data_IF_631211730568
#
_entry.id   IF_631211730568
#
_cell.length_a   1.000
_cell.length_b   1.000
_cell.length_c   1.000
_cell.angle_alpha   90.00
_cell.angle_beta   90.00
_cell.angle_gamma   90.00
#
_symmetry.space_group_name_H-M   'P 1'
#
loop_
_entity.id
_entity.type
_entity.pdbx_description
1 polymer ?
#
# COMPACT_ATOMS: atom_id res chain seq x y z
N UNK A 1 59.49 32.18 35.69
CA UNK A 1 57.88 31.84 35.34
C UNK A 1 57.33 31.11 34.70
N UNK A 2 56.74 30.29 34.95
CA UNK A 2 56.08 29.01 33.84
C UNK A 2 54.99 29.19 33.52
N UNK A 3 54.89 29.05 32.14
CA UNK A 3 54.14 28.86 31.25
C UNK A 3 53.28 27.42 30.75
N UNK A 4 52.64 26.39 31.31
CA UNK A 4 51.82 25.81 31.10
C UNK A 4 50.71 26.21 29.94
N UNK A 5 50.60 25.52 29.10
CA UNK A 5 49.27 25.23 28.05
C UNK A 5 48.57 24.77 27.52
N UNK A 6 48.08 24.16 27.91
CA UNK A 6 47.10 22.71 27.94
C UNK A 6 46.27 22.23 26.46
N UNK A 7 46.86 21.24 25.61
CA UNK A 7 45.87 20.94 24.58
C UNK A 7 44.55 20.08 25.03
N UNK A 8 43.70 21.51 24.62
CA UNK A 8 42.35 20.22 24.55
C UNK A 8 42.16 19.68 23.17
N UNK A 9 41.24 18.66 23.69
CA UNK A 9 41.18 17.73 23.00
C UNK A 9 39.50 17.71 22.33
N UNK A 10 38.97 18.30 21.45
CA UNK A 10 37.67 18.45 21.45
C UNK A 10 36.82 17.16 20.45
N UNK A 11 36.20 16.90 21.34
CA UNK A 11 35.26 15.71 21.52
C UNK A 11 33.79 16.01 20.41
N UNK A 12 34.11 15.47 18.89
CA UNK A 12 32.73 15.56 17.84
C UNK A 12 31.86 14.78 18.74
N UNK A 13 31.06 15.18 18.90
CA UNK A 13 29.48 14.36 19.10
C UNK A 13 28.78 14.07 17.69
N UNK A 14 29.04 13.06 17.11
CA UNK A 14 27.83 12.79 16.30
C UNK A 14 26.58 12.21 16.67
N UNK A 15 26.10 13.18 16.54
CA UNK A 15 24.30 12.79 16.55
C UNK A 15 23.74 11.94 15.72
N UNK A 16 23.47 11.25 16.27
CA UNK A 16 22.97 9.54 15.53
C UNK A 16 21.59 9.88 15.53
N UNK A 17 21.23 10.44 14.19
CA UNK A 17 19.11 10.58 14.28
C UNK A 17 19.29 8.97 14.44
N UNK A 18 18.45 9.07 15.23
CA UNK A 18 17.44 7.44 15.80
C UNK A 18 16.26 7.72 14.35
N UNK A 19 16.08 6.77 13.39
CA UNK A 19 14.64 6.82 12.87
C UNK A 19 13.80 6.41 13.69
N UNK A 20 13.07 7.18 13.68
CA UNK A 20 11.50 6.86 14.82
C UNK A 20 11.22 5.55 14.40
N UNK A 21 10.66 4.69 15.29
CA UNK A 21 10.09 3.24 15.13
C UNK A 21 8.92 3.69 13.73
N UNK A 22 8.71 3.82 12.54
CA UNK A 22 7.52 4.38 12.21
C UNK A 22 6.81 3.16 12.13
N UNK A 23 5.81 2.74 12.73
CA UNK A 23 4.95 1.65 12.68
C UNK A 23 3.67 1.58 11.58
N UNK A 24 4.11 1.22 10.73
CA UNK A 24 3.60 0.96 9.05
C UNK A 24 2.56 -0.36 9.67
N UNK A 25 1.26 -0.12 8.51
CA UNK A 25 0.52 -1.09 8.75
C UNK A 25 0.60 -2.21 7.95
N UNK A 26 0.29 -3.22 8.28
CA UNK A 26 -0.06 -4.32 7.04
C UNK A 26 -1.36 -4.52 5.99
N UNK A 27 -0.78 -4.45 5.06
CA UNK A 27 -1.81 -4.21 3.87
C UNK A 27 -1.97 -5.76 3.53
N UNK A 28 -3.65 -6.09 3.61
CA UNK A 28 -3.93 -7.52 2.68
C UNK A 28 -4.26 -7.72 1.42
N UNK A 29 -3.74 -7.82 0.83
CA UNK A 29 -3.62 -7.87 -1.19
C UNK A 29 -4.06 -9.28 -0.97
N UNK A 30 -5.05 -9.46 -2.07
CA UNK A 30 -5.93 -10.50 -2.69
C UNK A 30 -5.92 -10.57 -3.80
N UNK A 31 -5.00 -11.69 -4.90
CA UNK A 31 -4.54 -11.34 -6.10
C UNK A 31 -5.43 -12.71 -6.72
N UNK A 32 -6.06 -12.39 -7.89
CA UNK A 32 -7.31 -13.63 -7.98
C UNK A 32 -6.84 -13.92 -10.16
N UNK A 33 -6.72 -14.85 -10.59
CA UNK A 33 -5.84 -15.83 -11.56
C UNK A 33 -7.24 -16.66 -12.08
N UNK A 34 -7.95 -15.77 -13.00
CA UNK A 34 -9.11 -17.40 -13.46
C UNK A 34 -9.60 -17.97 -12.49
N UNK A 35 -9.65 -19.55 -12.06
CA UNK A 35 -10.03 -19.85 -10.85
C UNK A 35 -9.41 -20.23 -9.29
N UNK A 36 -8.23 -19.41 -9.45
CA UNK A 36 -7.37 -19.66 -8.33
C UNK A 36 -7.01 -18.00 -8.01
N UNK A 37 -6.70 -18.13 -6.62
CA UNK A 37 -6.09 -16.93 -5.88
C UNK A 37 -5.25 -17.06 -5.03
N UNK A 38 -4.53 -16.02 -4.34
CA UNK A 38 -3.39 -16.06 -3.62
C UNK A 38 -3.83 -14.75 -2.69
N UNK A 39 -3.48 -14.84 -1.03
CA UNK A 39 -3.15 -13.85 -0.53
C UNK A 39 -1.64 -13.22 -0.15
N UNK A 40 -1.40 -11.80 -0.04
CA UNK A 40 -0.16 -11.75 0.78
C UNK A 40 -0.45 -10.69 1.20
N UNK A 41 0.24 -10.49 2.58
CA UNK A 41 0.53 -9.14 3.57
C UNK A 41 1.41 -8.31 3.41
N UNK A 42 1.27 -7.06 3.05
CA UNK A 42 2.69 -6.83 2.83
C UNK A 42 3.01 -4.87 3.64
N UNK A 43 3.76 -4.78 4.21
CA UNK A 43 3.57 -3.49 5.11
C UNK A 43 3.80 -2.27 3.98
N UNK A 44 2.60 -0.93 4.73
CA UNK A 44 3.14 0.05 3.96
C UNK A 44 4.36 1.16 4.15
N UNK A 45 5.41 0.36 3.77
CA UNK A 45 6.67 0.93 3.96
C UNK A 45 7.19 1.60 2.64
N UNK A 46 6.97 1.20 2.12
CA UNK A 46 7.22 2.31 0.59
C UNK A 46 8.24 1.06 0.37
N UNK A 47 8.93 -0.33 0.66
CA UNK A 47 9.32 -1.08 0.01
C UNK A 47 9.42 -1.99 -0.81
N UNK A 48 9.45 -2.72 -2.03
CA UNK A 48 9.88 -3.38 -2.70
C UNK A 48 8.86 -5.03 -2.19
N UNK A 49 8.29 -5.52 -1.75
CA UNK A 49 7.95 -6.95 -1.70
C UNK A 49 7.62 -8.02 -2.74
N UNK A 50 8.49 -9.01 -2.95
CA UNK A 50 8.56 -9.79 -4.26
C UNK A 50 7.57 -11.13 -3.84
N UNK A 51 6.34 -11.03 -4.61
CA UNK A 51 4.93 -12.20 -4.52
C UNK A 51 5.55 -13.55 -4.75
N UNK A 52 6.09 -14.14 -5.45
CA UNK A 52 7.09 -15.14 -5.84
C UNK A 52 6.18 -16.52 -5.89
N UNK A 53 4.71 -15.69 -6.65
CA UNK A 53 3.91 -16.64 -7.87
C UNK A 53 4.07 -16.71 -8.84
N UNK A 54 3.65 -17.61 -9.83
CA UNK A 54 3.63 -17.01 -11.27
C UNK A 54 1.84 -17.18 -11.71
N UNK A 55 1.13 -17.09 -10.84
CA UNK A 55 -0.55 -17.30 -11.23
C UNK A 55 -0.34 -15.67 -12.21
N UNK A 56 -1.12 -16.03 -13.19
CA UNK A 56 -1.24 -14.62 -14.07
C UNK A 56 -2.57 -13.87 -13.43
N UNK A 57 -2.50 -12.99 -12.98
CA UNK A 57 -3.67 -12.51 -12.20
C UNK A 57 -4.83 -11.69 -13.13
N UNK A 58 -5.90 -11.09 -12.94
CA UNK A 58 -6.80 -10.88 -13.58
C UNK A 58 -7.34 -9.93 -12.64
N UNK A 59 -7.20 -9.84 -11.10
CA UNK A 59 -8.01 -9.31 -10.30
C UNK A 59 -7.18 -9.48 -9.24
N UNK A 60 -6.89 -7.76 -8.50
CA UNK A 60 -6.46 -7.29 -7.26
C UNK A 60 -7.26 -6.56 -6.52
N UNK A 61 -7.57 -7.29 -5.15
CA UNK A 61 -8.59 -6.49 -4.28
C UNK A 61 -7.36 -6.48 -2.61
N UNK A 62 -8.19 -5.56 -2.24
CA UNK A 62 -7.71 -5.59 -0.57
C UNK A 62 -8.74 -5.34 0.09
N UNK A 63 -9.00 -5.61 1.27
CA UNK A 63 -10.00 -5.42 2.03
C UNK A 63 -9.71 -4.41 3.40
N UNK A 64 -8.92 -3.63 3.33
CA UNK A 64 -7.67 -2.91 4.24
C UNK A 64 -7.37 -1.66 3.56
N UNK A 65 -7.17 -1.48 2.32
CA UNK A 65 -6.07 -0.38 1.62
C UNK A 65 -6.32 0.45 0.50
N UNK A 66 -6.47 1.03 0.12
CA UNK A 66 -6.55 1.52 -1.39
C UNK A 66 -5.31 1.67 -2.52
N UNK A 67 -5.08 0.03 -2.85
CA UNK A 67 -4.38 -0.64 -3.73
C UNK A 67 -3.84 -0.21 -4.81
N UNK A 68 -5.25 0.33 -5.60
CA UNK A 68 -5.16 1.17 -7.01
C UNK A 68 -3.68 2.57 -6.69
N UNK A 69 -4.73 3.23 -5.74
CA UNK A 69 -3.91 4.67 -5.74
C UNK A 69 -3.07 4.86 -4.63
N UNK A 70 -2.43 4.16 -3.67
CA UNK A 70 -1.33 3.94 -3.33
C UNK A 70 0.21 2.57 -3.43
N UNK A 71 -0.38 2.10 -3.71
CA UNK A 71 0.46 0.80 -4.10
C UNK A 71 0.82 1.04 -5.63
N UNK A 72 2.26 0.50 -6.05
CA UNK A 72 2.50 -0.02 -7.42
C UNK A 72 2.49 -1.43 -7.47
N UNK A 73 2.21 -2.21 -8.55
CA UNK A 73 2.69 -3.55 -8.57
C UNK A 73 3.48 -3.58 -10.04
N UNK A 74 4.37 -4.53 -9.66
CA UNK A 74 5.49 -4.48 -10.99
C UNK A 74 4.99 -6.17 -11.51
N UNK A 75 5.52 -5.64 -12.72
CA UNK A 75 4.73 -6.76 -13.36
C UNK A 75 6.06 -6.71 -14.73
N UNK A 76 6.47 -8.32 -15.45
CA UNK A 76 7.33 -7.88 -16.58
C UNK A 76 7.06 -7.75 -17.75
N UNK A 77 5.64 -7.47 -18.01
CA UNK A 77 4.89 -7.65 -19.08
C UNK A 77 4.21 -6.12 -19.71
N UNK A 78 3.86 -5.78 -20.53
CA UNK A 78 3.14 -4.61 -20.80
C UNK A 78 1.60 -4.91 -19.92
N UNK A 79 1.29 -4.20 -19.21
CA UNK A 79 -0.24 -4.54 -18.83
C UNK A 79 -0.57 -3.07 -18.17
N UNK A 80 -2.17 -3.05 -18.53
CA UNK A 80 -3.12 -1.92 -17.82
C UNK A 80 -3.85 -2.60 -16.72
N UNK A 81 -3.64 -1.69 -15.42
CA UNK A 81 -4.43 -1.80 -14.29
C UNK A 81 -5.46 -0.49 -14.05
N UNK A 82 -6.71 -1.09 -13.86
CA UNK A 82 -7.74 -0.48 -13.94
C UNK A 82 -8.38 -0.47 -12.61
N UNK A 83 -8.85 0.75 -12.07
CA UNK A 83 -9.55 0.50 -10.90
C UNK A 83 -11.20 0.78 -11.28
N UNK A 84 -11.73 -0.19 -10.78
CA UNK A 84 -13.23 -0.20 -10.90
C UNK A 84 -14.00 -0.62 -9.63
N UNK A 85 -13.70 0.41 -9.14
CA UNK A 85 -14.23 0.91 -7.65
C UNK A 85 -13.43 -0.43 -6.66
N UNK A 86 -12.35 -0.02 -5.97
CA UNK A 86 -11.54 -0.86 -5.46
C UNK A 86 -10.84 -1.64 -5.44
N UNK A 87 -11.90 -2.53 -6.59
CA UNK A 87 -10.47 -3.99 -7.21
C UNK A 87 -10.25 -2.84 -8.50
N UNK A 88 -8.80 -3.76 -8.39
CA UNK A 88 -7.86 -3.07 -9.81
C UNK A 88 -7.83 -4.47 -10.59
N UNK A 89 -8.16 -4.26 -11.86
CA UNK A 89 -8.38 -5.48 -12.99
C UNK A 89 -6.91 -5.19 -13.84
N UNK A 90 -5.93 -6.23 -14.01
CA UNK A 90 -5.14 -6.43 -14.26
C UNK A 90 -5.26 -6.95 -16.35
N UNK A 91 -5.16 -5.98 -16.79
CA UNK A 91 -5.36 -6.68 -18.22
C UNK A 91 -4.01 -6.24 -19.36
N UNK A 92 -3.78 -7.19 -20.05
CA UNK A 92 -3.70 -8.24 -20.15
C UNK A 92 -3.48 -9.21 -18.77
N UNK A 93 -4.10 -10.52 -18.57
CA UNK A 93 -3.56 -11.33 -17.35
C UNK A 93 -2.06 -11.76 -17.13
N UNK A 94 -1.47 -11.54 -16.09
CA UNK A 94 0.06 -11.48 -16.29
C UNK A 94 0.32 -11.65 -14.56
N UNK A 95 1.11 -12.52 -13.79
CA UNK A 95 1.85 -12.44 -13.30
C UNK A 95 2.71 -11.23 -12.60
N UNK A 96 1.73 -11.08 -11.35
CA UNK A 96 2.62 -9.67 -10.04
C UNK A 96 3.87 -10.52 -10.08
N UNK A 97 4.99 -9.39 -10.16
CA UNK A 97 6.30 -10.02 -9.62
C UNK A 97 6.69 -9.47 -8.39
N UNK A 98 6.19 -8.21 -8.16
CA UNK A 98 6.25 -7.81 -6.63
C UNK A 98 5.14 -6.44 -6.44
N UNK A 99 4.70 -6.81 -5.00
CA UNK A 99 4.32 -4.95 -4.45
C UNK A 99 4.90 -3.83 -3.91
N UNK A 100 4.45 -2.60 -3.96
CA UNK A 100 5.05 -1.39 -3.22
C UNK A 100 3.78 -0.70 -2.58
N UNK A 101 4.08 -0.75 -1.27
CA UNK A 101 2.98 0.71 -0.83
C UNK A 101 3.20 1.19 -0.28
N UNK A 102 3.13 3.07 -0.57
CA UNK A 102 3.86 4.06 0.09
C UNK A 102 3.05 4.15 1.64
N UNK A 103 4.29 4.50 2.09
CA UNK A 103 4.20 4.83 3.66
C UNK A 103 3.02 5.67 3.82
N UNK A 104 2.10 5.56 4.39
CA UNK A 104 0.79 6.44 4.90
C UNK A 104 0.26 5.66 6.13
N UNK A 105 -0.53 6.14 6.62
CA UNK A 105 -1.66 5.47 8.02
C UNK A 105 -3.16 5.74 7.61
N UNK A 106 -3.19 6.51 5.93
CA UNK A 106 -4.65 6.67 5.35
C UNK A 106 -4.83 5.18 5.04
N UNK A 107 -6.39 4.94 5.98
CA UNK A 107 -6.50 3.80 5.57
C UNK A 107 -7.81 3.68 4.35
N UNK A 108 -8.49 3.39 3.76
CA UNK A 108 -9.52 3.60 2.48
C UNK A 108 -10.93 2.91 3.39
N UNK A 109 -11.84 3.68 3.18
CA UNK A 109 -13.11 3.35 3.82
C UNK A 109 -13.91 1.68 4.11
N UNK A 110 -14.41 1.62 5.08
CA UNK A 110 -14.92 0.25 4.90
C UNK A 110 -15.67 0.21 4.38
N UNK A 111 -16.21 -1.09 4.16
CA UNK A 111 -17.96 -1.73 3.53
C UNK A 111 -18.85 -0.96 4.23
N UNK A 112 -20.10 -0.44 3.49
CA UNK A 112 -21.39 -0.21 4.13
C UNK A 112 -21.05 1.48 5.29
N UNK A 113 -19.37 1.88 5.27
CA UNK A 113 -19.34 3.21 5.47
C UNK A 113 -19.81 4.14 4.69
N UNK A 114 -19.96 5.74 5.05
CA UNK A 114 -20.16 6.61 4.14
C UNK A 114 -19.29 7.17 3.14
N UNK A 115 -19.03 7.56 2.16
CA UNK A 115 -17.77 7.31 1.22
C UNK A 115 -17.72 9.41 0.99
N UNK A 116 -19.13 9.89 1.30
CA UNK A 116 -19.22 11.16 1.18
C UNK A 116 -19.80 11.78 3.11
N UNK A 117 -19.44 12.82 3.64
CA UNK A 117 -19.61 13.83 4.18
C UNK A 117 -19.93 15.05 4.23
N UNK A 118 -21.05 15.70 4.08
CA UNK A 118 -21.62 17.21 3.79
C UNK A 118 -20.96 17.70 2.64
N UNK A 119 -21.24 16.40 1.48
CA UNK A 119 -21.36 16.27 0.32
C UNK A 119 -19.21 16.56 -0.35
N UNK A 120 -18.93 16.22 0.63
CA UNK A 120 -17.17 15.96 0.41
C UNK A 120 -16.65 14.59 0.38
N UNK A 121 -16.39 13.94 -0.44
CA UNK A 121 -15.62 13.20 -0.60
C UNK A 121 -14.65 12.67 0.25
N UNK A 122 -14.53 11.46 0.81
CA UNK A 122 -13.99 11.08 2.40
C UNK A 122 -12.41 10.37 1.65
N UNK A 123 -12.61 9.51 0.35
CA UNK A 123 -11.49 8.74 -0.22
C UNK A 123 -12.38 7.26 0.03
N UNK A 124 -11.55 6.40 -1.15
CA UNK A 124 -11.69 5.46 -1.97
C UNK A 124 -11.79 3.91 -0.79
N UNK A 125 -13.54 3.22 -1.52
CA UNK A 125 -13.74 2.39 -0.59
C UNK A 125 -12.47 1.05 -0.49
N UNK A 126 -12.35 0.23 0.01
CA UNK A 126 -11.56 -0.77 0.02
C UNK A 126 -12.00 -1.61 -1.05
N UNK A 127 -13.00 -2.31 -0.92
CA UNK A 127 -13.04 -4.00 -1.70
C UNK A 127 -14.20 -3.18 -2.52
N UNK A 128 -14.41 -2.05 -3.65
CA UNK A 128 -15.83 -1.62 -3.60
C UNK A 128 -15.88 -0.35 -4.12
N UNK A 129 -17.09 0.21 -4.88
CA UNK A 129 -17.02 1.58 -5.34
C UNK A 129 -18.47 2.35 -3.97
N UNK A 130 -18.17 3.21 -4.40
CA UNK A 130 -19.25 4.56 -3.24
C UNK A 130 -20.35 4.65 -4.21
N UNK A 131 -21.95 4.01 -3.62
CA UNK A 131 -23.28 4.14 -4.10
C UNK A 131 -24.05 4.46 -3.12
N UNK A 132 -24.93 5.31 -3.38
CA UNK A 132 -26.10 6.08 -2.38
C UNK A 132 -25.33 6.41 -1.00
N UNK A 133 -24.02 7.00 -1.20
CA UNK A 133 -23.18 7.44 0.08
C UNK A 133 -22.64 6.14 1.20
N UNK A 134 -22.83 5.17 0.19
CA UNK A 134 -21.96 3.94 1.15
C UNK A 134 -21.28 3.13 0.20
N UNK A 135 -19.83 2.55 0.92
CA UNK A 135 -19.15 1.90 0.68
C UNK A 135 -19.87 0.46 0.03
N UNK A 136 -20.13 -0.14 -0.89
CA UNK A 136 -20.39 -1.34 -1.61
C UNK A 136 -19.46 -2.47 -1.78
N UNK A 137 -19.52 -3.50 -1.49
CA UNK A 137 -18.52 -4.29 -1.33
C UNK A 137 -18.46 -5.05 -3.17
N UNK A 138 -17.89 -5.58 -3.94
CA UNK A 138 -18.14 -5.95 -5.34
C UNK A 138 -18.80 -7.68 -5.35
N UNK A 139 -18.66 -8.12 -4.03
CA UNK A 139 -18.92 -9.34 -3.69
C UNK A 139 -20.43 -9.77 -3.53
N UNK A 140 -21.30 -8.75 -3.95
CA UNK A 140 -22.75 -8.20 -3.61
C UNK A 140 -23.22 -8.10 -4.78
N UNK A 141 -23.22 -8.41 -6.15
CA UNK A 141 -23.71 -8.05 -7.32
C UNK A 141 -22.95 -9.59 -8.53
#
# INVERSE_FOLDING_TARGET
MQFSTLLTLGLAAISGVAAAPTSYFDVEITFIGGPASYSLTVPADGQFHATNNPLSISLIRSSNFDVYNLCTFYHDNAVALVNNGGIVSVGPPTPITGVSCQVTDERCIPNYSDCYANGQFLGACCDGFCAANKCRPFSGI
#
